data_IF_351251058768
#
_entry.id   IF_351251058768
#
_cell.length_a   1.000
_cell.length_b   1.000
_cell.length_c   1.000
_cell.angle_alpha   90.00
_cell.angle_beta   90.00
_cell.angle_gamma   90.00
#
_symmetry.space_group_name_H-M   'P 1'
#
loop_
_entity.id
_entity.type
_entity.pdbx_description
1 polymer ?
#
# COMPACT_ATOMS: atom_id res chain seq x y z
N UNK A 1 19.91 36.40 1.01
CA UNK A 1 20.88 35.78 0.80
C UNK A 1 20.67 34.19 0.47
N UNK A 2 20.11 33.79 -0.12
CA UNK A 2 20.13 32.36 -1.07
C UNK A 2 21.03 31.79 -0.82
N UNK A 3 21.05 30.44 0.35
CA UNK A 3 21.96 29.46 0.86
C UNK A 3 22.57 28.25 -0.81
N UNK A 4 23.54 28.81 -1.49
CA UNK A 4 23.64 27.91 -2.66
C UNK A 4 24.75 27.21 -2.16
N UNK A 5 24.60 26.35 -0.61
CA UNK A 5 25.53 25.12 -0.53
C UNK A 5 24.05 23.70 -0.27
N UNK A 6 24.53 22.92 -1.07
CA UNK A 6 23.44 21.64 -1.01
C UNK A 6 23.36 21.35 0.67
N UNK A 7 22.62 20.88 1.20
CA UNK A 7 22.83 20.18 2.64
C UNK A 7 24.10 19.10 2.83
N UNK A 8 24.82 18.81 3.80
CA UNK A 8 25.30 17.76 4.02
C UNK A 8 24.94 16.50 4.28
N UNK A 9 23.95 16.53 4.28
CA UNK A 9 23.16 15.33 4.66
C UNK A 9 21.79 15.23 4.40
N UNK A 10 21.42 13.76 4.16
CA UNK A 10 19.66 13.58 3.40
C UNK A 10 18.23 14.09 4.47
N UNK A 11 18.95 13.79 5.80
CA UNK A 11 17.84 14.97 6.46
C UNK A 11 18.02 16.34 6.49
N UNK A 12 18.82 17.17 6.00
CA UNK A 12 18.91 18.31 5.92
C UNK A 12 18.28 18.08 4.09
N UNK A 13 18.41 17.54 3.15
CA UNK A 13 18.10 17.87 2.25
C UNK A 13 15.97 17.15 2.54
N UNK A 14 15.69 16.54 3.09
CA UNK A 14 14.65 16.41 3.11
C UNK A 14 13.46 17.29 4.22
N UNK A 15 14.43 18.44 4.95
CA UNK A 15 13.87 18.95 5.33
C UNK A 15 13.95 20.91 4.67
N UNK A 16 14.72 20.75 3.75
CA UNK A 16 15.06 21.79 2.77
C UNK A 16 13.63 21.22 1.79
N UNK A 17 13.33 20.14 1.24
CA UNK A 17 12.24 19.94 0.51
C UNK A 17 10.93 20.25 1.15
N UNK A 18 10.81 19.38 2.48
CA UNK A 18 9.64 19.52 3.40
C UNK A 18 8.95 21.51 3.37
N UNK A 19 9.85 22.74 3.70
CA UNK A 19 10.10 23.51 3.59
C UNK A 19 9.19 23.95 2.52
N UNK A 20 10.01 23.89 1.27
CA UNK A 20 9.40 24.49 -0.17
C UNK A 20 8.16 24.26 -0.18
N UNK A 21 7.55 22.59 -0.22
CA UNK A 21 6.96 22.09 -0.66
C UNK A 21 5.49 22.91 0.29
N UNK A 22 6.07 23.08 1.32
CA UNK A 22 4.73 23.59 2.87
C UNK A 22 4.68 25.06 1.88
N UNK A 23 5.73 26.11 1.58
CA UNK A 23 5.78 27.41 1.30
C UNK A 23 4.83 27.49 0.12
N UNK A 24 4.66 26.59 -1.06
CA UNK A 24 4.33 26.23 -2.19
C UNK A 24 2.72 25.49 -2.22
N UNK A 25 1.82 25.72 -0.91
CA UNK A 25 1.01 25.24 -0.88
C UNK A 25 0.56 24.23 -0.98
N UNK A 26 1.79 22.76 -1.44
CA UNK A 26 1.19 21.66 -1.29
C UNK A 26 0.22 20.61 -0.20
N UNK A 27 -0.26 19.75 -0.84
CA UNK A 27 -1.12 19.03 0.14
C UNK A 27 -0.49 17.94 0.89
N UNK A 28 -1.49 17.62 2.79
CA UNK A 28 -0.33 17.09 3.21
C UNK A 28 -0.07 15.75 2.66
N UNK A 29 -0.55 15.02 1.94
CA UNK A 29 -0.35 13.32 1.44
C UNK A 29 0.26 13.89 0.45
N UNK A 30 1.01 14.69 -0.47
CA UNK A 30 1.60 15.15 -1.46
C UNK A 30 3.04 15.13 -0.74
N UNK A 31 3.22 16.19 0.10
CA UNK A 31 4.17 16.55 0.96
C UNK A 31 4.30 14.79 1.47
N UNK A 32 3.84 14.10 2.32
CA UNK A 32 4.32 12.57 2.52
C UNK A 32 4.82 11.94 1.61
N UNK A 33 4.18 11.49 0.52
CA UNK A 33 4.45 10.77 -0.45
C UNK A 33 5.86 11.50 -1.35
N UNK A 34 5.87 12.38 -1.45
CA UNK A 34 7.07 13.02 -2.12
C UNK A 34 8.86 12.80 -0.90
N UNK A 35 8.49 12.92 -0.11
CA UNK A 35 9.45 12.91 1.15
C UNK A 35 9.98 11.19 1.43
N UNK A 36 8.90 10.71 1.55
CA UNK A 36 9.20 9.12 1.30
C UNK A 36 10.04 8.25 0.10
N UNK A 37 9.48 8.94 -1.23
CA UNK A 37 10.31 8.45 -2.22
C UNK A 37 11.61 9.21 -2.62
N UNK A 38 11.57 10.42 -2.30
CA UNK A 38 12.75 11.33 -2.24
C UNK A 38 13.74 10.69 -1.09
N UNK A 39 13.59 9.83 0.54
CA UNK A 39 14.66 9.72 1.08
C UNK A 39 14.79 7.94 0.95
N UNK A 40 13.82 7.09 -0.12
CA UNK A 40 13.95 5.94 -0.44
C UNK A 40 15.54 6.00 -1.56
N UNK A 41 14.98 7.09 -2.90
CA UNK A 41 16.41 7.21 -3.75
C UNK A 41 17.39 7.63 -2.84
N UNK A 42 17.58 8.44 -2.11
CA UNK A 42 19.04 9.12 -1.52
C UNK A 42 19.58 7.93 -0.65
N UNK A 43 18.90 6.80 -0.06
CA UNK A 43 19.06 5.79 0.45
C UNK A 43 19.65 4.40 -0.19
N UNK A 44 19.37 4.56 -1.22
CA UNK A 44 19.84 3.43 -2.25
C UNK A 44 20.75 3.89 -3.03
N UNK A 45 20.86 5.34 -3.56
CA UNK A 45 21.96 5.92 -3.96
C UNK A 45 23.01 6.12 -2.87
N UNK A 46 22.79 6.58 -1.68
CA UNK A 46 24.23 6.13 -1.03
C UNK A 46 24.74 4.62 -0.60
N UNK A 47 23.38 3.81 -0.32
CA UNK A 47 24.02 1.80 -0.82
C UNK A 47 25.01 1.58 -1.83
N UNK A 48 24.64 2.46 -3.23
CA UNK A 48 25.37 1.81 -4.50
C UNK A 48 26.71 2.91 -3.91
N UNK A 49 27.23 3.69 -3.54
CA UNK A 49 28.06 4.80 -3.29
C UNK A 49 28.95 4.32 -1.87
N UNK A 50 29.20 3.13 -1.90
CA UNK A 50 30.01 3.00 -0.47
C UNK A 50 31.04 3.38 -0.31
N UNK A 51 31.85 3.99 -1.14
CA UNK A 51 33.23 4.58 -0.94
C UNK A 51 33.08 6.28 -0.65
N UNK A 52 32.28 6.58 -0.92
CA UNK A 52 31.70 8.41 -1.22
C UNK A 52 31.16 8.70 0.05
N UNK A 53 31.82 10.16 0.77
CA UNK A 53 30.94 10.49 1.65
C UNK A 53 29.40 11.31 1.63
N UNK A 54 28.64 11.25 2.69
CA UNK A 54 26.91 11.42 2.27
C UNK A 54 26.77 12.56 1.67
N UNK A 55 28.09 13.63 1.72
CA UNK A 55 27.91 15.06 1.22
C UNK A 55 28.19 14.88 -0.42
N UNK A 56 29.35 14.17 -1.03
CA UNK A 56 29.54 14.04 -2.20
C UNK A 56 28.62 13.45 -2.71
N UNK A 57 27.84 12.43 -2.33
CA UNK A 57 26.75 11.43 -3.21
C UNK A 57 25.44 12.53 -3.26
N UNK A 58 25.11 13.75 -2.21
CA UNK A 58 23.92 14.28 -2.11
C UNK A 58 24.75 15.81 -3.34
N UNK A 59 25.60 16.31 -3.59
CA UNK A 59 26.31 17.05 -4.80
C UNK A 59 26.08 16.31 -5.91
N UNK A 60 26.48 15.01 -5.93
CA UNK A 60 25.82 14.32 -7.12
C UNK A 60 24.63 13.99 -7.46
N UNK A 61 23.79 14.16 -6.48
CA UNK A 61 22.11 14.17 -7.13
C UNK A 61 21.82 14.85 -6.99
N UNK A 62 21.99 16.14 -6.33
CA UNK A 62 21.94 17.23 -6.99
C UNK A 62 21.84 17.87 -8.11
N UNK A 63 23.26 17.84 -9.02
CA UNK A 63 23.52 17.92 -10.19
C UNK A 63 22.37 17.06 -11.30
N UNK A 64 22.03 15.89 -10.46
CA UNK A 64 21.87 15.03 -12.07
C UNK A 64 20.15 15.17 -11.83
N UNK A 65 19.45 15.27 -11.04
CA UNK A 65 18.39 15.38 -10.06
C UNK A 65 17.44 16.48 -9.54
N UNK A 66 18.36 17.88 -9.19
CA UNK A 66 18.03 18.79 -9.07
C UNK A 66 18.08 19.14 -7.55
N UNK A 67 17.79 20.31 -7.22
CA UNK A 67 17.87 21.31 -5.98
C UNK A 67 16.18 20.95 -5.25
N UNK A 68 15.77 20.48 -4.16
CA UNK A 68 15.15 20.51 -3.19
C UNK A 68 13.40 21.50 -3.59
N UNK A 69 14.08 22.45 -4.33
CA UNK A 69 12.87 23.86 -5.02
C UNK A 69 12.20 23.14 -5.81
N UNK A 70 13.47 22.62 -6.97
CA UNK A 70 12.99 22.29 -8.04
C UNK A 70 12.20 21.09 -8.16
N UNK A 71 12.56 20.04 -7.14
CA UNK A 71 11.58 18.46 -7.20
C UNK A 71 10.83 19.00 -6.68
N UNK A 72 10.28 19.71 -5.50
CA UNK A 72 8.68 20.43 -5.12
C UNK A 72 8.13 20.80 -5.86
N UNK A 73 8.32 21.83 -7.11
CA UNK A 73 7.86 22.38 -8.00
C UNK A 73 7.73 21.22 -8.92
N UNK A 74 8.56 20.30 -9.68
CA UNK A 74 8.03 18.82 -10.54
C UNK A 74 7.21 18.56 -10.04
N UNK A 75 6.95 17.86 -8.66
CA UNK A 75 5.72 17.23 -8.11
C UNK A 75 4.46 17.88 -7.76
N UNK A 76 4.56 19.12 -7.53
CA UNK A 76 3.18 20.28 -7.52
C UNK A 76 2.90 20.07 -9.59
N UNK A 77 3.62 20.14 -10.22
CA UNK A 77 3.28 20.16 -11.86
C UNK A 77 2.63 18.71 -11.73
N UNK A 78 3.49 17.71 -11.76
CA UNK A 78 2.57 16.32 -11.86
C UNK A 78 1.53 16.54 -11.28
N UNK A 79 1.03 16.88 -10.04
CA UNK A 79 -0.20 16.95 -9.57
C UNK A 79 -1.32 17.30 -9.98
N UNK A 80 -0.97 18.50 -10.37
CA UNK A 80 -1.72 19.35 -11.30
C UNK A 80 -2.12 18.67 -12.91
N UNK A 81 -1.06 18.19 -13.44
CA UNK A 81 -1.05 17.47 -14.59
C UNK A 81 -2.34 16.31 -14.29
N UNK A 82 -2.11 15.45 -13.06
CA UNK A 82 -2.58 14.21 -12.56
C UNK A 82 -4.36 14.80 -13.01
N UNK A 83 -5.07 14.84 -14.16
CA UNK A 83 -6.36 14.60 -14.81
C UNK A 83 -6.62 13.06 -14.99
N UNK A 84 -6.92 12.07 -13.37
CA UNK A 84 -7.14 10.59 -13.54
C UNK A 84 -8.92 10.71 -14.09
N UNK A 85 -9.07 9.51 -14.46
CA UNK A 85 -10.69 9.11 -14.46
C UNK A 85 -11.11 9.37 -13.14
N UNK A 86 -10.51 9.00 -12.07
CA UNK A 86 -10.60 8.33 -10.90
C UNK A 86 -10.58 9.70 -9.81
N UNK A 87 -11.89 10.07 -9.01
CA UNK A 87 -12.12 11.18 -8.35
C UNK A 87 -11.29 11.04 -7.22
N UNK A 88 -10.49 12.16 -7.10
CA UNK A 88 -8.93 12.56 -6.13
C UNK A 88 -10.10 12.42 -4.92
N UNK A 89 -9.55 11.62 -3.67
CA UNK A 89 -9.87 11.38 -2.36
C UNK A 89 -10.11 12.34 -1.70
N UNK A 90 -9.90 13.60 -1.95
CA UNK A 90 -10.02 14.93 -1.60
C UNK A 90 -11.09 15.32 -2.09
N UNK A 91 -11.58 14.99 -2.90
CA UNK A 91 -12.79 15.62 -3.21
C UNK A 91 -14.10 15.10 -2.62
N UNK A 92 -13.74 14.39 -1.21
CA UNK A 92 -15.03 14.25 -0.12
C UNK A 92 -15.48 15.71 0.17
N UNK A 93 -16.62 16.02 -0.71
CA UNK A 93 -17.09 17.05 -0.36
C UNK A 93 -17.52 17.25 1.10
N UNK A 94 -17.26 18.39 1.33
CA UNK A 94 -17.33 19.03 2.77
C UNK A 94 -18.59 18.07 3.75
N UNK A 95 -18.63 17.90 4.87
CA UNK A 95 -19.21 17.40 5.46
C UNK A 95 -20.66 17.79 5.57
N UNK A 96 -21.89 17.41 4.47
CA UNK A 96 -22.95 18.28 4.58
C UNK A 96 -23.15 18.10 5.97
N UNK A 97 -24.26 19.04 6.27
CA UNK A 97 -24.73 19.16 7.32
C UNK A 97 -26.01 18.07 7.87
N UNK A 98 -25.47 17.08 9.02
CA UNK A 98 -26.42 15.63 8.98
C UNK A 98 -27.51 16.68 9.16
N UNK A 99 -28.54 16.81 8.20
CA UNK A 99 -29.89 16.12 8.40
C UNK A 99 -30.38 14.82 8.32
N UNK A 100 -30.98 15.03 9.84
CA UNK A 100 -31.51 13.13 10.01
C UNK A 100 -32.38 12.52 9.19
N UNK A 101 -32.97 13.40 7.76
CA UNK A 101 -33.59 12.72 6.51
C UNK A 101 -33.11 12.68 5.72
N UNK A 102 -31.68 12.85 5.25
CA UNK A 102 -30.71 13.08 4.27
C UNK A 102 -30.29 11.84 3.42
N UNK A 103 -30.57 11.08 4.12
CA UNK A 103 -30.12 9.32 3.74
C UNK A 103 -31.07 8.72 2.87
N UNK A 104 -32.11 9.06 3.49
CA UNK A 104 -33.59 8.14 2.58
C UNK A 104 -33.11 8.66 1.13
N UNK A 105 -32.87 9.80 0.77
CA UNK A 105 -32.83 10.51 -0.63
C UNK A 105 -31.54 10.18 -1.24
N UNK A 106 -30.45 9.11 0.01
CA UNK A 106 -28.92 9.12 -0.50
C UNK A 106 -28.95 7.86 -1.54
N UNK A 107 -28.84 7.53 -2.79
CA UNK A 107 -28.83 6.31 -3.51
C UNK A 107 -27.41 5.68 -2.96
N UNK A 108 -26.13 6.62 -2.63
CA UNK A 108 -24.94 5.38 -1.95
C UNK A 108 -25.52 4.97 -0.36
N UNK A 109 -26.12 5.18 0.09
CA UNK A 109 -26.83 4.59 1.24
C UNK A 109 -27.52 3.50 1.56
N UNK A 110 -28.40 3.48 0.57
CA UNK A 110 -28.91 1.65 0.00
C UNK A 110 -28.01 0.57 -0.39
N UNK A 111 -26.97 1.53 -1.08
CA UNK A 111 -25.94 0.47 -1.74
C UNK A 111 -24.88 -0.14 -0.79
N UNK A 112 -24.75 0.89 0.29
CA UNK A 112 -24.14 -0.10 1.73
C UNK A 112 -24.88 -0.49 2.69
N UNK A 113 -26.12 -0.31 2.36
CA UNK A 113 -27.01 -1.48 3.26
C UNK A 113 -26.89 -3.09 2.52
N UNK A 114 -27.21 -2.65 1.42
CA UNK A 114 -27.15 -3.98 0.59
C UNK A 114 -25.98 -4.43 0.53
N UNK A 115 -24.21 -3.58 0.80
CA UNK A 115 -23.12 -4.46 0.54
C UNK A 115 -23.33 -5.00 1.74
N UNK A 116 -23.91 -4.36 3.13
CA UNK A 116 -24.10 -5.47 4.37
C UNK A 116 -24.41 -6.42 4.29
N UNK A 117 -25.35 -6.33 3.91
CA UNK A 117 -26.38 -7.59 3.91
C UNK A 117 -26.00 -8.56 2.96
N UNK A 118 -24.81 -8.48 1.71
CA UNK A 118 -24.29 -9.38 1.26
C UNK A 118 -22.71 -10.00 1.48
N UNK A 119 -22.54 -8.78 2.45
CA UNK A 119 -21.24 -9.22 3.43
C UNK A 119 -21.49 -10.13 4.96
N UNK A 120 -22.53 -10.25 4.96
CA UNK A 120 -23.26 -10.81 5.99
C UNK A 120 -23.05 -12.09 5.11
N UNK A 121 -23.84 -12.22 4.29
CA UNK A 121 -24.27 -13.55 3.60
C UNK A 121 -22.76 -14.01 3.36
N UNK A 122 -21.79 -13.80 2.66
CA UNK A 122 -20.81 -14.02 2.37
C UNK A 122 -19.40 -14.43 3.81
N UNK A 123 -19.53 -13.66 5.09
CA UNK A 123 -18.87 -13.65 6.00
C UNK A 123 -19.57 -15.03 6.43
N UNK A 124 -20.91 -15.50 6.50
CA UNK A 124 -21.39 -16.58 7.39
C UNK A 124 -20.59 -18.18 6.27
N UNK A 125 -20.61 -17.88 4.74
CA UNK A 125 -19.97 -18.26 4.14
C UNK A 125 -18.44 -19.02 4.45
N UNK A 126 -17.71 -17.87 4.23
CA UNK A 126 -16.14 -18.19 5.20
C UNK A 126 -15.92 -18.58 6.14
N UNK A 127 -16.54 -17.96 7.52
CA UNK A 127 -17.08 -18.68 8.48
C UNK A 127 -16.84 -20.14 8.61
N UNK A 128 -18.25 -20.39 8.12
CA UNK A 128 -18.34 -22.27 7.92
C UNK A 128 -17.29 -22.92 7.31
N UNK A 129 -16.71 -22.54 6.23
CA UNK A 129 -16.09 -23.19 5.32
C UNK A 129 -14.38 -23.17 6.13
N UNK A 130 -13.83 -21.92 6.89
CA UNK A 130 -13.11 -21.77 7.90
C UNK A 130 -13.04 -23.07 8.87
N UNK A 131 -14.20 -22.44 10.10
CA UNK A 131 -14.52 -23.24 10.79
C UNK A 131 -14.58 -24.86 10.87
N UNK A 132 -15.36 -25.31 10.05
CA UNK A 132 -15.48 -26.58 9.60
C UNK A 132 -13.92 -27.52 9.26
N UNK A 133 -12.92 -26.40 8.19
CA UNK A 133 -11.63 -26.88 7.68
C UNK A 133 -10.94 -26.81 8.87
N UNK A 134 -10.75 -25.96 9.83
CA UNK A 134 -9.86 -25.83 10.89
C UNK A 134 -9.99 -27.21 12.04
N UNK A 135 -11.23 -27.28 11.99
CA UNK A 135 -11.77 -28.88 12.73
C UNK A 135 -10.98 -30.16 12.80
N UNK A 136 -11.63 -30.41 11.10
CA UNK A 136 -11.39 -31.44 10.59
C UNK A 136 -9.79 -31.56 10.44
N UNK A 137 -8.78 -30.06 9.95
CA UNK A 137 -7.30 -30.24 10.19
C UNK A 137 -6.83 -30.69 11.23
N UNK A 138 -7.41 -30.49 12.56
CA UNK A 138 -7.42 -30.81 13.73
C UNK A 138 -7.59 -32.32 14.20
N UNK A 139 -8.88 -32.38 13.66
CA UNK A 139 -9.26 -34.07 13.97
C UNK A 139 -8.51 -34.92 12.82
N UNK A 140 -7.62 -34.53 11.72
CA UNK A 140 -7.39 -35.53 10.80
C UNK A 140 -5.69 -35.77 11.71
N UNK A 141 -5.07 -34.48 11.94
CA UNK A 141 -3.59 -34.58 12.19
C UNK A 141 -3.20 -35.68 13.11
N UNK A 142 -3.81 -36.25 13.78
CA UNK A 142 -3.34 -37.84 14.50
C UNK A 142 -3.19 -38.91 13.12
N UNK A 143 -3.93 -38.33 12.20
CA UNK A 143 -3.87 -39.47 10.77
C UNK A 143 -2.75 -39.14 10.12
N UNK A 144 -2.21 -39.88 9.36
CA UNK A 144 -1.34 -39.71 8.29
C UNK A 144 -1.56 -38.69 6.98
N UNK A 145 -3.17 -38.48 7.04
CA UNK A 145 -4.36 -38.21 5.87
C UNK A 145 -4.43 -36.72 5.94
N UNK A 146 -4.00 -36.01 7.47
CA UNK A 146 -4.22 -35.23 8.12
C UNK A 146 -3.29 -33.82 7.68
N UNK A 147 -2.21 -34.36 7.07
CA UNK A 147 -1.27 -33.26 6.59
C UNK A 147 -1.40 -32.95 5.27
N UNK A 148 -2.02 -33.94 4.08
CA UNK A 148 -2.43 -33.23 2.77
C UNK A 148 -3.73 -32.79 3.06
N UNK A 149 -4.65 -33.09 4.23
CA UNK A 149 -6.00 -32.37 4.38
C UNK A 149 -5.68 -30.86 4.59
N UNK A 150 -5.19 -30.86 4.97
CA UNK A 150 -4.98 -29.62 5.72
C UNK A 150 -3.67 -28.68 4.95
N UNK A 151 -3.19 -29.23 3.93
CA UNK A 151 -2.45 -28.58 2.44
C UNK A 151 -3.50 -28.01 1.68
N UNK A 152 -4.82 -29.37 1.28
CA UNK A 152 -5.60 -28.83 0.69
C UNK A 152 -6.63 -27.91 1.24
N UNK A 153 -6.68 -27.72 2.63
CA UNK A 153 -7.26 -26.65 3.35
C UNK A 153 -7.27 -25.35 3.03
N UNK A 154 -5.51 -25.39 3.25
CA UNK A 154 -4.54 -23.52 2.94
C UNK A 154 -4.88 -23.53 1.90
N UNK A 155 -5.01 -24.30 0.60
CA UNK A 155 -4.85 -24.07 -0.78
C UNK A 155 -6.59 -23.58 -0.72
N UNK A 156 -7.63 -24.08 -0.35
CA UNK A 156 -9.20 -23.31 -0.20
C UNK A 156 -9.01 -22.23 0.11
N UNK A 157 -8.48 -21.66 1.35
CA UNK A 157 -8.01 -20.16 2.26
C UNK A 157 -7.92 -19.25 1.24
N UNK A 158 -6.70 -19.80 0.41
CA UNK A 158 -5.81 -18.94 -0.73
C UNK A 158 -7.21 -18.72 -1.70
N UNK A 159 -7.93 -19.69 -2.01
CA UNK A 159 -8.34 -19.31 -3.27
C UNK A 159 -9.98 -18.59 -2.97
N UNK A 160 -10.38 -18.71 -1.92
CA UNK A 160 -11.00 -17.86 -1.15
C UNK A 160 -11.11 -15.99 -1.17
N UNK A 161 -9.65 -16.29 -0.48
CA UNK A 161 -8.93 -14.61 -0.39
C UNK A 161 -8.98 -14.69 -1.80
N UNK A 162 -8.66 -14.77 -2.88
CA UNK A 162 -8.43 -14.36 -4.35
C UNK A 162 -9.80 -13.53 -4.87
N UNK A 163 -11.12 -14.65 -4.41
CA UNK A 163 -11.96 -14.27 -5.25
C UNK A 163 -12.88 -12.88 -3.78
N UNK A 164 -12.18 -12.82 -2.75
CA UNK A 164 -12.67 -11.87 -2.17
C UNK A 164 -11.69 -10.73 -2.47
N UNK A 165 -10.66 -10.82 -2.54
CA UNK A 165 -10.08 -9.71 -3.19
C UNK A 165 -10.96 -8.96 -4.77
N UNK A 166 -11.45 -10.23 -5.89
CA UNK A 166 -11.91 -9.82 -6.81
C UNK A 166 -13.47 -9.00 -6.55
N UNK A 167 -14.17 -9.59 -5.72
CA UNK A 167 -15.33 -9.09 -5.16
C UNK A 167 -15.22 -8.01 -4.98
N UNK A 168 -14.47 -6.99 -3.96
CA UNK A 168 -14.01 -6.12 -3.58
C UNK A 168 -13.59 -5.02 -4.14
N UNK A 169 -12.23 -5.62 -5.44
CA UNK A 169 -11.67 -4.31 -6.23
C UNK A 169 -13.10 -3.71 -7.81
N UNK A 170 -13.89 -4.95 -7.75
CA UNK A 170 -15.31 -4.93 -8.78
C UNK A 170 -16.11 -4.28 -7.88
N UNK A 171 -16.48 -3.87 -6.95
CA UNK A 171 -18.00 -3.53 -6.14
C UNK A 171 -17.29 -2.08 -5.92
N UNK A 172 -16.23 -2.12 -5.32
CA UNK A 172 -15.39 -0.78 -4.34
C UNK A 172 -14.72 -0.22 -5.51
N UNK A 173 -14.26 -1.18 -6.40
CA UNK A 173 -13.61 -0.17 -7.35
C UNK A 173 -12.18 0.25 -6.44
N UNK A 174 -11.54 -0.16 -5.41
CA UNK A 174 -10.32 0.22 -4.46
C UNK A 174 -9.22 -1.04 -5.21
N UNK A 175 -8.20 -0.46 -5.67
CA UNK A 175 -7.18 -1.46 -6.28
C UNK A 175 -6.68 -1.97 -4.52
N UNK A 176 -6.73 -3.05 -4.39
CA UNK A 176 -6.00 -3.49 -3.01
C UNK A 176 -4.29 -3.27 -3.22
N UNK A 177 -3.37 -2.79 -2.90
CA UNK A 177 -1.92 -2.93 -2.76
C UNK A 177 -1.79 -4.32 -2.99
N UNK A 178 -1.35 -4.87 -4.46
CA UNK A 178 -0.78 -6.21 -4.51
C UNK A 178 0.63 -5.87 -3.68
N UNK A 179 0.47 -6.99 -2.30
CA UNK A 179 1.66 -7.64 -1.83
C UNK A 179 2.37 -8.14 -2.70
N UNK A 180 3.34 -8.17 -3.15
CA UNK A 180 4.38 -9.09 -4.25
C UNK A 180 4.63 -10.21 -3.19
N UNK A 181 4.78 -11.14 -3.50
CA UNK A 181 5.82 -12.03 -2.93
C UNK A 181 6.70 -11.48 -2.42
N UNK A 182 7.16 -11.77 -1.50
CA UNK A 182 8.70 -11.57 -0.91
C UNK A 182 9.14 -12.24 -1.96
N UNK A 183 10.85 -11.76 -2.68
CA UNK A 183 11.65 -12.50 -3.53
C UNK A 183 12.18 -13.69 -3.01
N UNK A 184 11.62 -14.77 -3.02
CA UNK A 184 12.47 -15.93 -2.87
C UNK A 184 13.42 -16.59 -3.58
N UNK A 185 14.86 -16.34 -3.29
CA UNK A 185 15.50 -16.61 -4.58
C UNK A 185 15.63 -17.89 -4.77
N UNK A 186 15.88 -18.05 -6.55
CA UNK A 186 15.02 -19.12 -7.37
C UNK A 186 15.94 -20.36 -6.89
N UNK A 187 16.79 -20.74 -5.67
CA UNK A 187 17.66 -21.64 -5.57
C UNK A 187 17.07 -22.95 -4.34
N UNK A 188 15.96 -22.25 -3.56
CA UNK A 188 15.24 -22.98 -2.72
C UNK A 188 14.64 -24.12 -2.89
N UNK A 189 14.78 -24.98 -2.28
CA UNK A 189 14.02 -26.87 -2.42
C UNK A 189 13.06 -26.58 -2.36
N UNK A 190 12.15 -27.49 -2.66
CA UNK A 190 10.76 -27.25 -2.53
C UNK A 190 10.25 -27.65 -0.94
N UNK A 191 11.05 -28.08 -0.37
CA UNK A 191 10.62 -28.54 1.25
C UNK A 191 10.91 -26.98 2.14
N UNK A 192 11.69 -26.32 1.52
CA UNK A 192 11.87 -24.75 2.39
C UNK A 192 11.04 -23.69 1.89
N UNK A 193 10.16 -24.12 0.29
CA UNK A 193 9.30 -23.14 -0.12
C UNK A 193 7.89 -24.09 0.70
N UNK A 194 7.50 -25.07 0.98
CA UNK A 194 6.40 -25.83 1.76
C UNK A 194 6.59 -24.95 3.00
N UNK A 195 8.00 -24.88 3.85
CA UNK A 195 8.05 -24.14 5.06
C UNK A 195 7.90 -23.20 5.87
N UNK A 196 8.58 -21.98 4.54
CA UNK A 196 8.21 -20.75 4.28
C UNK A 196 6.86 -20.09 4.13
N UNK A 197 5.72 -20.79 3.06
CA UNK A 197 4.75 -20.95 2.51
C UNK A 197 3.53 -21.42 3.97
N UNK A 198 3.99 -21.77 5.10
CA UNK A 198 3.09 -22.57 6.66
C UNK A 198 4.42 -21.42 7.26
N UNK A 199 4.88 -20.82 7.53
CA UNK A 199 5.41 -19.43 8.09
C UNK A 199 4.58 -18.75 7.85
N UNK A 200 4.54 -17.81 6.80
CA UNK A 200 4.00 -17.14 6.04
C UNK A 200 2.41 -17.56 6.33
N UNK A 201 1.52 -17.97 7.31
CA UNK A 201 0.39 -17.97 7.60
C UNK A 201 -0.04 -17.65 9.24
#
# INVERSE_FOLDING_TARGET
MKQDRPPDTVRGYLAALQRSMKAQGCKPGLISDALADCEEHLNNEIAMHLGMSEADVLAQVVETYGTPEEIAEEYKSMEAAIIGPFPKSDDAAPPRRYGFFNVVRDPKAYGALMYMLLSLVTGIFYFTVVVTGVALSFGLAILIIGVPFALLFIGVCRVLGHVEGRIIEGLLSVRMPRRLPAQTPADETIWTQIKEALIDV
#
